data_IF_456532641713
#
_entry.id   IF_456532641713
#
_cell.length_a   1.000
_cell.length_b   1.000
_cell.length_c   1.000
_cell.angle_alpha   90.00
_cell.angle_beta   90.00
_cell.angle_gamma   90.00
#
_symmetry.space_group_name_H-M   'P 1'
#
loop_
_entity.id
_entity.type
_entity.pdbx_description
1 polymer ?
#
# COMPACT_ATOMS: atom_id res chain seq x y z
N UNK A 1 -11.30 21.35 12.55
CA UNK A 1 -11.87 21.02 13.44
C UNK A 1 -11.24 20.31 14.38
N UNK A 2 -11.31 20.62 15.55
CA UNK A 2 -10.43 19.98 16.61
C UNK A 2 -10.90 18.98 17.22
N UNK A 3 -10.32 17.76 17.80
CA UNK A 3 -10.99 17.00 18.96
C UNK A 3 -9.64 16.93 19.86
N UNK A 4 -10.51 17.04 21.30
CA UNK A 4 -9.96 16.89 22.54
C UNK A 4 -10.23 15.87 23.36
N UNK A 5 -9.34 15.03 24.10
CA UNK A 5 -9.74 14.32 25.51
C UNK A 5 -8.54 14.23 26.07
N UNK A 6 -9.01 14.85 27.74
CA UNK A 6 -7.55 15.29 28.77
C UNK A 6 -7.31 16.03 28.11
N UNK A 7 -5.57 16.11 27.70
CA UNK A 7 -4.84 16.91 27.64
C UNK A 7 -4.34 16.54 26.47
N UNK A 8 -4.98 15.60 25.56
CA UNK A 8 -4.88 15.50 23.89
C UNK A 8 -4.97 16.21 23.51
N UNK A 9 -5.11 17.16 22.25
CA UNK A 9 -5.65 17.67 21.30
C UNK A 9 -5.07 17.30 19.69
N UNK A 10 -6.21 16.78 18.94
CA UNK A 10 -5.61 16.94 17.63
C UNK A 10 -6.33 17.75 16.91
N UNK A 11 -6.26 18.44 15.94
CA UNK A 11 -6.61 19.45 14.54
C UNK A 11 -6.79 18.44 13.02
N UNK A 12 -8.06 18.17 12.76
CA UNK A 12 -8.29 18.03 12.08
C UNK A 12 -8.92 18.84 10.61
N UNK A 13 -8.24 18.56 9.40
CA UNK A 13 -8.70 20.03 8.05
C UNK A 13 -9.86 19.35 7.62
N UNK A 14 -10.63 19.85 7.39
CA UNK A 14 -12.09 19.16 6.64
C UNK A 14 -12.20 20.57 5.86
N UNK A 15 -11.93 20.06 4.25
CA UNK A 15 -12.25 21.13 3.19
C UNK A 15 -13.24 20.26 2.08
N UNK A 16 -14.10 21.19 2.13
CA UNK A 16 -15.01 21.27 1.12
C UNK A 16 -15.10 20.82 -0.67
N UNK A 17 -16.19 20.85 -1.03
CA UNK A 17 -15.60 19.89 -2.74
C UNK A 17 -15.58 21.23 -3.70
N UNK A 18 -15.52 22.74 -3.19
CA UNK A 18 -15.05 23.67 -3.79
C UNK A 18 -13.64 24.23 -3.41
N UNK A 19 -12.94 23.59 -2.35
CA UNK A 19 -11.71 24.16 -2.17
C UNK A 19 -10.45 23.13 -2.89
N UNK A 20 -9.62 23.95 -3.79
CA UNK A 20 -8.70 23.05 -4.53
C UNK A 20 -8.27 21.86 -3.74
N UNK A 21 -7.44 21.81 -2.72
CA UNK A 21 -6.96 20.89 -1.83
C UNK A 21 -8.01 20.14 -1.30
N UNK A 22 -9.14 19.55 -1.71
CA UNK A 22 -10.29 18.86 -1.56
C UNK A 22 -9.77 17.07 -2.33
N UNK A 23 -9.19 16.18 -1.45
CA UNK A 23 -9.35 14.76 -1.85
C UNK A 23 -10.11 14.08 -1.90
N UNK A 24 -11.48 14.23 -1.86
CA UNK A 24 -12.53 13.74 -1.56
C UNK A 24 -12.82 12.82 -0.26
N UNK A 25 -11.73 13.00 0.87
CA UNK A 25 -11.58 12.59 1.78
C UNK A 25 -12.94 12.18 3.03
N UNK A 26 -13.64 11.39 2.90
CA UNK A 26 -14.86 11.54 3.95
C UNK A 26 -14.70 10.75 4.99
N UNK A 27 -13.37 9.45 5.47
CA UNK A 27 -12.91 9.01 6.26
C UNK A 27 -12.16 9.70 7.38
N UNK A 28 -12.24 10.27 8.64
CA UNK A 28 -11.12 10.28 9.40
C UNK A 28 -10.71 9.66 10.79
N UNK A 29 -9.84 9.19 11.14
CA UNK A 29 -8.86 8.56 12.17
C UNK A 29 -8.55 9.68 12.88
N UNK A 30 -8.74 9.62 14.40
CA UNK A 30 -7.81 10.53 15.02
C UNK A 30 -7.78 9.73 16.32
N UNK A 31 -6.10 9.66 16.08
CA UNK A 31 -5.37 9.05 17.72
C UNK A 31 -5.36 9.95 18.45
N UNK A 32 -6.17 9.53 19.68
CA UNK A 32 -6.35 10.35 21.24
C UNK A 32 -4.91 9.74 22.16
N UNK A 33 -4.52 9.14 21.64
CA UNK A 33 -3.12 8.88 22.64
C UNK A 33 -3.49 7.78 23.42
N UNK A 34 -2.63 7.29 24.68
CA UNK A 34 -2.84 6.38 25.57
C UNK A 34 -3.27 7.11 26.66
N UNK A 35 -4.11 6.30 27.40
CA UNK A 35 -4.41 6.46 28.86
C UNK A 35 -4.61 4.84 29.56
N UNK A 36 -4.08 5.33 30.84
CA UNK A 36 -4.32 4.09 31.67
C UNK A 36 -5.88 4.11 32.05
N UNK A 37 -6.71 5.19 32.40
CA UNK A 37 -7.88 5.47 32.49
C UNK A 37 -8.96 5.51 31.75
N UNK A 38 -10.00 4.95 31.50
CA UNK A 38 -11.23 5.89 30.68
C UNK A 38 -11.20 7.04 30.32
N UNK A 39 -11.39 7.57 29.43
CA UNK A 39 -12.09 9.48 28.90
C UNK A 39 -13.19 8.82 28.79
N UNK A 40 -13.56 9.68 30.08
CA UNK A 40 -15.11 10.33 30.17
C UNK A 40 -15.93 10.90 28.46
N UNK A 41 -15.15 11.96 28.64
CA UNK A 41 -15.37 13.05 27.79
C UNK A 41 -14.27 13.09 26.38
N UNK A 42 -15.16 13.06 24.75
CA UNK A 42 -14.10 13.93 23.72
C UNK A 42 -14.77 14.78 23.46
N UNK A 43 -14.64 16.06 23.22
CA UNK A 43 -14.56 17.58 22.84
C UNK A 43 -14.14 17.45 21.39
N UNK A 44 -15.27 17.95 20.28
CA UNK A 44 -15.67 18.46 18.69
C UNK A 44 -15.52 19.86 19.64
N UNK A 45 -14.94 20.66 18.43
CA UNK A 45 -14.78 21.55 18.35
C UNK A 45 -14.44 22.03 16.93
N UNK A 46 -15.72 22.64 16.43
CA UNK A 46 -15.86 23.29 14.99
C UNK A 46 -15.29 24.67 14.90
N UNK A 47 -14.53 25.58 13.92
CA UNK A 47 -14.10 26.42 14.20
C UNK A 47 -15.21 27.28 13.54
N UNK A 48 -15.34 27.25 12.40
CA UNK A 48 -16.13 27.76 11.20
C UNK A 48 -17.35 27.40 11.77
N UNK A 49 -18.53 28.41 11.68
CA UNK A 49 -19.99 27.99 11.39
C UNK A 49 -20.64 27.55 10.20
N UNK A 50 -21.45 26.48 9.73
CA UNK A 50 -21.65 26.06 8.85
C UNK A 50 -22.21 24.56 9.55
N UNK A 51 -23.06 23.94 8.11
CA UNK A 51 -23.59 22.84 8.67
C UNK A 51 -22.47 21.44 8.26
N UNK A 52 -22.46 20.33 9.26
CA UNK A 52 -21.03 19.41 9.10
C UNK A 52 -22.30 18.21 9.45
N UNK A 53 -22.47 17.32 8.67
CA UNK A 53 -23.24 15.84 8.23
C UNK A 53 -21.91 15.01 8.56
N UNK A 54 -22.71 13.34 9.12
CA UNK A 54 -21.63 12.75 9.28
C UNK A 54 -22.31 11.51 9.75
N UNK A 55 -22.31 10.59 8.55
CA UNK A 55 -23.04 9.65 8.66
C UNK A 55 -22.61 8.44 10.32
N UNK A 56 -21.44 8.41 10.85
CA UNK A 56 -20.64 7.74 12.02
C UNK A 56 -19.62 8.32 12.39
N UNK A 57 -20.05 8.24 13.81
CA UNK A 57 -19.32 8.93 15.16
C UNK A 57 -18.92 7.15 15.64
N UNK A 58 -17.36 7.16 15.84
CA UNK A 58 -17.20 6.09 16.89
C UNK A 58 -15.54 6.27 17.13
N UNK A 59 -16.25 6.48 19.04
CA UNK A 59 -14.39 6.32 19.78
C UNK A 59 -14.49 5.01 20.00
N UNK A 60 -13.32 4.48 19.78
CA UNK A 60 -12.89 2.65 19.98
C UNK A 60 -11.31 2.86 20.73
N UNK A 61 -11.91 2.19 21.88
CA UNK A 61 -10.81 1.94 22.74
C UNK A 61 -10.13 1.14 22.22
N UNK A 62 -8.92 0.64 22.13
CA UNK A 62 -7.68 -0.81 21.76
C UNK A 62 -7.12 -1.40 23.12
N UNK A 63 -7.52 -2.05 23.41
CA UNK A 63 -6.16 -2.40 24.61
C UNK A 63 -4.58 -2.77 24.29
N UNK A 64 -3.97 -2.15 25.03
CA UNK A 64 -2.10 -2.25 24.73
C UNK A 64 -1.66 -3.36 25.71
N UNK A 65 -2.76 -3.99 26.58
CA UNK A 65 -1.87 -4.83 26.98
C UNK A 65 -1.70 -6.30 26.38
N UNK A 66 -0.35 -7.30 26.53
CA UNK A 66 0.19 -7.93 25.84
C UNK A 66 0.82 -7.84 24.29
N UNK A 67 0.89 -6.29 24.15
CA UNK A 67 1.51 -6.22 22.49
C UNK A 67 2.95 -6.32 22.81
N UNK A 68 3.51 -6.42 23.46
CA UNK A 68 4.76 -6.59 23.41
C UNK A 68 5.15 -8.16 23.17
N UNK A 69 4.16 -9.10 23.87
CA UNK A 69 4.16 -10.53 23.99
C UNK A 69 4.06 -11.24 22.41
N UNK A 70 2.48 -10.64 21.58
CA UNK A 70 2.46 -10.16 20.54
C UNK A 70 3.27 -9.63 19.32
N UNK A 71 4.12 -8.96 19.56
CA UNK A 71 4.89 -8.82 18.85
C UNK A 71 6.07 -9.43 18.76
N UNK A 72 6.37 -10.44 19.95
CA UNK A 72 7.89 -10.99 19.88
C UNK A 72 7.17 -12.38 19.17
N UNK A 73 6.37 -12.67 19.34
CA UNK A 73 5.76 -13.66 18.99
C UNK A 73 5.57 -14.04 17.29
N UNK A 74 4.85 -12.72 16.82
CA UNK A 74 4.89 -12.34 15.45
C UNK A 74 6.06 -12.07 14.78
N UNK A 75 7.15 -11.64 15.45
CA UNK A 75 8.65 -11.10 15.26
C UNK A 75 9.77 -12.14 15.41
N UNK A 76 9.37 -13.51 15.87
CA UNK A 76 9.83 -15.09 16.10
C UNK A 76 10.36 -15.40 14.97
N UNK A 77 9.02 -15.78 13.73
CA UNK A 77 9.72 -16.61 12.60
C UNK A 77 9.55 -14.87 11.79
N UNK A 78 10.88 -14.74 10.99
CA UNK A 78 11.01 -13.88 10.62
C UNK A 78 11.99 -13.93 9.07
N UNK A 79 11.76 -13.15 8.21
CA UNK A 79 12.63 -13.35 6.58
C UNK A 79 13.79 -13.27 6.89
N UNK A 80 15.07 -14.10 6.70
CA UNK A 80 16.36 -14.11 7.40
C UNK A 80 17.00 -14.11 5.73
N UNK A 81 18.46 -13.72 5.98
CA UNK A 81 19.47 -13.54 4.89
C UNK A 81 18.57 -12.94 3.32
N UNK A 82 17.95 -11.93 3.67
CA UNK A 82 17.10 -11.18 2.78
C UNK A 82 18.01 -10.41 1.60
N UNK A 83 18.38 -10.74 0.43
CA UNK A 83 19.30 -10.06 -0.77
C UNK A 83 18.44 -8.79 -1.52
N UNK A 84 18.38 -8.11 -1.49
CA UNK A 84 18.08 -6.78 -2.70
C UNK A 84 18.59 -6.32 -3.72
N UNK A 85 18.49 -6.71 -4.81
CA UNK A 85 18.69 -6.17 -6.09
C UNK A 85 18.08 -5.41 -6.60
N UNK A 86 18.36 -4.53 -8.07
CA UNK A 86 17.64 -3.78 -8.38
C UNK A 86 15.54 -3.93 -8.89
N UNK A 87 15.81 -5.53 -9.14
CA UNK A 87 14.30 -5.82 -9.17
C UNK A 87 13.90 -6.86 -8.38
N UNK A 88 14.34 -7.30 -7.93
CA UNK A 88 14.19 -8.41 -6.96
C UNK A 88 14.84 -8.43 -5.61
N UNK A 89 14.21 -9.57 -4.80
CA UNK A 89 14.05 -9.51 -3.49
C UNK A 89 13.63 -11.08 -3.09
N UNK A 90 14.80 -11.73 -2.48
CA UNK A 90 15.10 -12.98 -1.79
C UNK A 90 15.14 -13.09 -0.77
N UNK A 91 14.90 -13.54 0.12
CA UNK A 91 15.36 -14.59 1.61
C UNK A 91 14.54 -15.94 2.03
N UNK A 92 15.04 -15.48 3.14
CA UNK A 92 14.92 -17.56 3.95
C UNK A 92 13.72 -17.36 4.96
N UNK A 93 13.06 -18.13 5.51
CA UNK A 93 12.03 -17.82 6.07
C UNK A 93 12.00 -19.64 6.69
N UNK A 94 12.01 -20.08 7.95
CA UNK A 94 11.39 -21.20 8.84
C UNK A 94 10.01 -21.07 9.80
N UNK A 95 9.04 -21.87 8.95
CA UNK A 95 7.88 -21.57 9.75
C UNK A 95 7.35 -22.76 10.54
N UNK A 96 6.72 -22.46 11.52
CA UNK A 96 6.40 -24.15 12.63
C UNK A 96 5.03 -24.30 12.37
N UNK A 97 4.63 -23.04 11.68
CA UNK A 97 3.09 -24.22 11.18
C UNK A 97 2.43 -23.23 9.66
N UNK A 98 1.22 -23.50 9.64
CA UNK A 98 0.44 -22.57 8.40
C UNK A 98 0.92 -21.17 8.87
N UNK A 99 1.49 -20.13 8.43
CA UNK A 99 1.07 -18.88 8.25
C UNK A 99 1.16 -17.86 6.85
N UNK A 100 0.86 -16.72 6.95
CA UNK A 100 1.07 -15.49 6.29
C UNK A 100 1.96 -14.89 6.20
N UNK A 101 3.24 -14.91 5.51
CA UNK A 101 4.32 -14.07 5.24
C UNK A 101 3.98 -12.63 5.14
N UNK A 102 3.70 -11.63 6.00
CA UNK A 102 3.10 -10.50 5.55
C UNK A 102 4.42 -9.49 4.97
N UNK A 103 4.49 -8.71 4.00
CA UNK A 103 6.12 -8.02 3.58
C UNK A 103 5.49 -6.78 3.50
N UNK A 104 5.98 -6.02 4.48
CA UNK A 104 5.92 -4.66 4.40
C UNK A 104 6.06 -3.12 3.53
N UNK A 105 5.82 -4.15 2.05
CA UNK A 105 5.78 -3.47 0.60
C UNK A 105 4.45 -3.39 0.30
N UNK A 106 3.92 -2.30 -0.24
CA UNK A 106 2.91 -1.55 -0.82
C UNK A 106 2.94 -2.41 -1.89
N UNK A 107 1.18 -3.37 -2.00
CA UNK A 107 0.58 -4.01 -2.59
C UNK A 107 1.19 -3.40 -4.33
N UNK A 108 1.53 -3.95 -5.52
CA UNK A 108 1.82 -3.62 -7.00
C UNK A 108 1.53 -5.36 -7.79
N UNK A 109 0.36 -4.49 -8.92
CA UNK A 109 0.42 -6.02 -9.77
C UNK A 109 1.56 -6.40 -10.38
N UNK A 110 2.91 -5.48 -10.54
CA UNK A 110 4.35 -5.48 -10.81
C UNK A 110 4.93 -6.73 -10.23
N UNK A 111 4.60 -6.55 -9.08
CA UNK A 111 4.84 -8.00 -8.06
C UNK A 111 4.62 -9.20 -8.53
N UNK A 112 5.45 -10.47 -8.71
CA UNK A 112 5.43 -11.72 -8.73
C UNK A 112 6.39 -12.61 -7.79
N UNK A 113 5.54 -13.21 -6.95
CA UNK A 113 6.06 -14.07 -5.46
C UNK A 113 6.66 -15.64 -6.04
N UNK A 114 7.55 -16.07 -5.47
CA UNK A 114 8.01 -17.13 -5.38
C UNK A 114 7.83 -17.80 -4.17
N UNK A 115 7.60 -19.27 -4.22
CA UNK A 115 8.00 -19.62 -2.78
C UNK A 115 8.62 -21.15 -3.47
N UNK A 116 9.94 -21.63 -2.56
CA UNK A 116 10.72 -22.53 -3.07
C UNK A 116 10.84 -23.02 -4.39
N UNK A 117 10.61 -21.63 -5.59
CA UNK A 117 10.92 -21.50 -6.53
C UNK A 117 9.59 -21.60 -7.74
N UNK A 118 8.41 -22.13 -6.61
CA UNK A 118 7.27 -22.25 -7.31
C UNK A 118 6.09 -20.89 -7.34
N UNK A 119 5.90 -20.31 -8.35
CA UNK A 119 4.80 -19.13 -9.07
C UNK A 119 4.14 -19.26 -7.90
N UNK A 120 3.55 -18.17 -6.78
CA UNK A 120 2.87 -18.21 -5.84
C UNK A 120 2.39 -17.14 -5.81
N UNK A 121 0.47 -16.89 -5.45
CA UNK A 121 -0.37 -15.79 -5.49
C UNK A 121 0.14 -14.86 -4.32
N UNK A 122 0.27 -13.53 -4.90
CA UNK A 122 0.20 -12.50 -3.86
C UNK A 122 -1.23 -12.15 -3.51
N UNK A 123 -1.43 -11.91 -2.42
CA UNK A 123 -2.46 -11.45 -1.56
C UNK A 123 -2.09 -10.12 -0.74
N UNK A 124 -3.29 -9.22 -0.77
CA UNK A 124 -3.46 -8.25 -0.02
C UNK A 124 -3.63 -7.99 1.42
N UNK A 125 -2.57 -7.93 2.01
CA UNK A 125 -2.71 -8.19 3.26
C UNK A 125 -2.59 -6.43 4.31
N UNK A 126 -3.29 -6.63 5.57
CA UNK A 126 -3.25 -5.10 6.13
C UNK A 126 -3.39 -3.51 5.43
N UNK A 127 -4.66 -4.40 4.29
CA UNK A 127 -4.99 -2.78 3.72
C UNK A 127 -4.07 -2.30 2.49
N UNK A 128 -2.83 -2.87 2.38
CA UNK A 128 -1.86 -2.09 1.21
C UNK A 128 -0.53 -2.89 1.68
N UNK A 129 -0.48 -3.97 2.02
CA UNK A 129 0.50 -4.64 2.00
C UNK A 129 0.69 -5.83 0.83
N UNK A 130 1.65 -6.64 0.96
CA UNK A 130 1.68 -7.88 0.61
C UNK A 130 1.95 -8.93 1.22
N UNK A 131 1.06 -10.07 1.18
CA UNK A 131 1.33 -11.52 1.55
C UNK A 131 1.41 -12.57 0.76
N UNK A 132 2.05 -13.92 1.14
CA UNK A 132 2.80 -14.78 0.81
C UNK A 132 2.18 -16.30 1.74
N UNK A 133 1.14 -17.04 1.67
CA UNK A 133 0.94 -18.22 2.11
C UNK A 133 1.79 -18.79 2.23
N UNK A 134 2.33 -19.61 3.61
CA UNK A 134 3.62 -20.37 4.00
C UNK A 134 3.15 -21.76 4.49
N UNK A 135 3.27 -22.79 4.05
CA UNK A 135 3.21 -24.07 4.77
C UNK A 135 3.88 -24.31 5.76
N UNK A 136 4.05 -25.16 6.65
CA UNK A 136 5.27 -25.33 7.57
C UNK A 136 6.50 -26.04 7.33
N UNK A 137 7.17 -24.98 7.00
CA UNK A 137 8.71 -25.94 6.75
C UNK A 137 9.62 -24.88 6.48
N UNK A 138 10.88 -25.03 5.91
CA UNK A 138 11.79 -24.08 5.43
C UNK A 138 11.13 -23.27 3.97
N UNK A 139 11.65 -22.20 3.75
CA UNK A 139 11.01 -21.65 2.05
C UNK A 139 11.86 -21.05 2.16
N UNK A 140 12.39 -20.85 0.93
CA UNK A 140 13.14 -19.45 0.17
C UNK A 140 11.91 -18.64 -0.45
N UNK A 141 12.06 -17.43 -0.46
CA UNK A 141 11.15 -16.87 -1.05
C UNK A 141 11.92 -15.74 -1.90
N UNK A 142 10.72 -15.44 -3.14
CA UNK A 142 11.57 -14.76 -3.93
C UNK A 142 10.55 -14.02 -4.37
N UNK A 143 11.21 -12.54 -4.43
CA UNK A 143 9.96 -11.39 -5.12
C UNK A 143 10.58 -10.78 -6.68
N UNK A 144 9.59 -10.70 -7.38
CA UNK A 144 10.31 -10.49 -8.84
C UNK A 144 9.40 -9.10 -8.72
N UNK A 145 10.03 -7.70 -9.26
CA UNK A 145 9.24 -6.90 -9.51
C UNK A 145 9.84 -6.65 -11.48
N UNK A 146 8.79 -6.63 -11.72
CA UNK A 146 8.22 -5.62 -13.44
C UNK A 146 7.23 -4.85 -13.58
N UNK A 147 8.13 -3.71 -14.05
CA UNK A 147 6.70 -2.69 -14.55
C UNK A 147 5.13 -2.65 -15.27
N UNK A 148 4.50 -3.35 -14.47
CA UNK A 148 2.93 -3.09 -15.63
C UNK A 148 3.07 -2.45 -16.93
N UNK A 149 2.90 -3.32 -17.65
CA UNK A 149 2.75 -2.45 -19.57
C UNK A 149 3.74 -2.19 -19.85
N UNK A 150 4.83 -2.31 -19.06
CA UNK A 150 6.45 -1.79 -19.88
C UNK A 150 6.62 -2.61 -21.55
N UNK A 151 6.02 -4.09 -21.43
CA UNK A 151 6.29 -4.90 -22.71
C UNK A 151 5.10 -3.82 -23.87
N UNK A 152 3.97 -3.98 -23.58
CA UNK A 152 2.74 -3.18 -23.94
C UNK A 152 3.43 -1.96 -24.34
N UNK A 153 4.07 -0.97 -23.48
CA UNK A 153 4.36 0.27 -24.45
C UNK A 153 5.35 -0.12 -25.16
N UNK A 154 6.23 -0.72 -24.59
CA UNK A 154 7.52 -0.74 -25.99
C UNK A 154 7.39 -1.46 -27.46
N UNK A 155 6.29 -2.59 -26.98
CA UNK A 155 5.31 -3.05 -28.29
C UNK A 155 4.58 -1.53 -29.77
N UNK A 156 3.85 -0.93 -28.70
CA UNK A 156 3.25 0.61 -29.40
C UNK A 156 4.31 1.20 -29.90
N UNK A 157 5.53 1.34 -29.12
CA UNK A 157 6.17 2.51 -29.69
C UNK A 157 7.08 1.99 -30.73
N UNK A 158 7.28 0.57 -31.09
CA UNK A 158 8.11 0.11 -32.04
C UNK A 158 6.59 0.16 -33.36
N UNK A 159 6.10 -0.34 -32.99
CA UNK A 159 4.78 0.15 -34.21
C UNK A 159 4.57 1.31 -34.52
N UNK A 160 4.58 2.63 -33.76
CA UNK A 160 4.80 3.70 -33.72
C UNK A 160 6.19 4.11 -34.45
N UNK A 161 7.19 3.99 -34.25
CA UNK A 161 8.09 4.47 -35.04
C UNK A 161 8.51 3.64 -36.24
N UNK A 162 8.00 2.39 -37.25
CA UNK A 162 8.18 1.56 -38.09
C UNK A 162 6.97 2.40 -39.10
N UNK A 163 5.63 2.73 -38.55
CA UNK A 163 4.48 3.50 -39.20
C UNK A 163 5.05 5.02 -39.02
N UNK A 164 5.64 5.69 -38.81
CA UNK A 164 6.90 6.81 -38.96
C UNK A 164 7.73 6.70 -40.40
N UNK A 165 8.35 5.73 -39.72
CA UNK A 165 9.29 5.50 -40.98
C UNK A 165 8.42 5.35 -42.60
N UNK A 166 7.47 3.97 -42.23
CA UNK A 166 6.80 3.78 -43.49
C UNK A 166 5.84 5.39 -44.02
N UNK A 167 5.67 6.36 -43.28
CA UNK A 167 5.20 7.59 -43.66
C UNK A 167 6.13 8.35 -44.54
N UNK A 168 7.22 8.67 -43.85
CA UNK A 168 8.62 9.25 -44.25
C UNK A 168 9.23 8.85 -45.64
N UNK A 169 9.06 7.77 -45.81
CA UNK A 169 9.39 6.90 -47.08
C UNK A 169 8.38 7.84 -48.36
N UNK A 170 7.44 6.80 -47.73
CA UNK A 170 6.30 7.20 -48.93
C UNK A 170 6.47 8.61 -49.34
N UNK A 171 6.46 9.84 -48.39
CA UNK A 171 6.41 10.84 -48.60
C UNK A 171 7.75 11.69 -49.77
N UNK A 172 8.68 11.06 -49.01
CA UNK A 172 10.00 11.66 -50.01
C UNK A 172 9.77 10.99 -51.34
N UNK A 173 9.38 9.47 -51.64
CA UNK A 173 9.05 9.09 -53.07
C UNK A 173 8.02 9.65 -53.70
N UNK A 174 6.77 10.70 -52.97
CA UNK A 174 6.26 11.37 -53.87
C UNK A 174 7.03 12.56 -54.22
N UNK A 175 7.93 13.18 -53.42
CA UNK A 175 8.75 14.59 -53.60
C UNK A 175 9.96 14.25 -54.96
N UNK A 176 9.86 12.71 -55.16
CA UNK A 176 10.64 12.51 -56.20
C UNK A 176 10.27 12.26 -57.61
N UNK A 177 8.65 12.11 -57.92
CA UNK A 177 8.00 11.34 -59.11
C UNK A 177 7.48 12.67 -59.29
N UNK A 178 7.91 13.92 -58.71
CA UNK A 178 7.19 15.49 -59.13
C UNK A 178 8.54 16.57 -59.62
#
# INVERSE_FOLDING_TARGET
MSVASGDVQKTIKIFTDKYNAYSGRHNFLCNLGYSRTCRKVITLTFENTGVYTYDKLRVVCQPVQGIQEKTQELGAETLQNIKQEENQITGEITVSDKRALVLAIPYSKGFTAYVDGEKTELKKANTMYMAVELEKGDHTIQLIYCTPYIKTGAVLTLAGLLLYFILVYRSRKKKICR
#
